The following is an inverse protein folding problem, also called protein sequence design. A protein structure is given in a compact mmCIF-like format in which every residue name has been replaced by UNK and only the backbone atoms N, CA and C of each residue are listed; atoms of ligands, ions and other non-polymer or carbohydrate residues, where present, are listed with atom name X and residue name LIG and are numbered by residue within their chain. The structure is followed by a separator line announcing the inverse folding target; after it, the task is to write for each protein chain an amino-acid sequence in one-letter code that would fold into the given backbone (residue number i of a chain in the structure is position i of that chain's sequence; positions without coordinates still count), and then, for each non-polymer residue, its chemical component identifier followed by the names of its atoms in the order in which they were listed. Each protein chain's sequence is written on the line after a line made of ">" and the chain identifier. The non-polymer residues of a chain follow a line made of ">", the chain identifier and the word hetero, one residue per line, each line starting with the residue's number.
data_IF_290713703170
#
_entry.id   IF_290713703170
#
_cell.length_a   1.000
_cell.length_b   1.000
_cell.length_c   1.000
_cell.angle_alpha   90.00
_cell.angle_beta   90.00
_cell.angle_gamma   90.00
#
_symmetry.space_group_name_H-M   'P 1'
#
loop_
_entity.id
_entity.type
_entity.pdbx_description
1 polymer ?
#
# COMPACT_ATOMS: atom_id res chain seq x y z
N UNK A 1 -3.39 32.60 -5.45
CA UNK A 1 -2.88 31.25 -5.79
C UNK A 1 -3.93 30.24 -5.44
N UNK A 2 -3.41 29.13 -6.13
CA UNK A 2 -4.24 28.05 -6.41
C UNK A 2 -4.02 27.31 -5.97
N UNK A 3 -5.11 26.37 -5.08
CA UNK A 3 -4.84 25.58 -4.61
C UNK A 3 -4.72 24.04 -5.07
N UNK A 4 -4.14 23.20 -4.65
CA UNK A 4 -3.56 22.08 -5.21
C UNK A 4 -4.63 20.89 -4.68
N UNK A 5 -5.40 19.83 -4.82
CA UNK A 5 -5.80 18.82 -4.58
C UNK A 5 -5.85 17.80 -5.56
N UNK A 6 -5.77 15.85 -4.46
CA UNK A 6 -5.24 15.28 -4.64
C UNK A 6 -5.97 13.81 -4.55
N UNK A 7 -6.42 12.88 -5.08
CA UNK A 7 -7.46 11.63 -4.98
C UNK A 7 -6.50 10.82 -4.47
N UNK A 8 -7.60 10.15 -3.43
CA UNK A 8 -7.04 9.25 -2.04
C UNK A 8 -7.46 7.88 -2.57
N UNK A 9 -8.29 7.71 -3.73
CA UNK A 9 -8.95 6.17 -4.06
C UNK A 9 -8.92 6.02 -5.51
N UNK A 10 -8.91 4.98 -5.94
CA UNK A 10 -9.06 4.80 -7.79
C UNK A 10 -9.74 3.63 -7.76
N UNK A 11 -11.04 3.83 -8.61
CA UNK A 11 -12.29 2.43 -8.69
C UNK A 11 -11.47 1.72 -9.52
N UNK A 12 -12.33 0.21 -9.06
CA UNK A 12 -11.64 -0.97 -9.84
C UNK A 12 -12.07 -1.03 -11.17
N UNK A 13 -10.87 -1.61 -12.04
CA UNK A 13 -11.21 -1.43 -13.29
C UNK A 13 -12.26 -2.18 -14.14
N UNK A 14 -12.58 -3.71 -13.46
CA UNK A 14 -13.49 -3.97 -13.74
C UNK A 14 -14.97 -4.00 -12.54
N UNK A 15 -16.21 -3.47 -12.57
CA UNK A 15 -16.85 -3.16 -11.93
C UNK A 15 -17.52 -4.17 -11.48
N UNK A 16 -18.07 -5.66 -12.57
CA UNK A 16 -18.99 -6.80 -12.23
C UNK A 16 -18.17 -7.91 -11.67
N UNK A 17 -16.90 -8.25 -11.03
CA UNK A 17 -16.38 -8.84 -10.88
C UNK A 17 -16.42 -9.73 -9.59
N UNK A 18 -17.31 -10.61 -9.61
CA UNK A 18 -17.85 -11.98 -8.22
C UNK A 18 -16.96 -12.12 -7.59
N UNK A 19 -15.75 -12.22 -7.49
CA UNK A 19 -15.20 -13.11 -7.10
C UNK A 19 -14.43 -11.53 -6.15
N UNK A 20 -13.88 -10.68 -6.80
CA UNK A 20 -13.75 -8.98 -6.14
C UNK A 20 -14.79 -8.43 -5.23
N UNK A 21 -16.12 -8.75 -5.50
CA UNK A 21 -17.33 -8.42 -4.75
C UNK A 21 -17.53 -8.83 -3.47
N UNK A 22 -17.19 -10.14 -3.40
CA UNK A 22 -17.67 -11.35 -2.31
C UNK A 22 -16.04 -10.80 -1.22
N UNK A 23 -14.52 -11.02 -2.27
CA UNK A 23 -13.84 -10.42 -1.10
C UNK A 23 -13.78 -8.89 -0.17
N UNK A 24 -14.32 -7.66 -1.20
CA UNK A 24 -14.57 -6.59 -0.86
C UNK A 24 -15.58 -6.46 0.69
N UNK A 25 -16.90 -7.73 0.00
CA UNK A 25 -17.95 -7.98 1.12
C UNK A 25 -17.06 -8.73 2.34
N UNK A 26 -16.53 -10.01 2.69
CA UNK A 26 -16.07 -10.17 3.35
C UNK A 26 -15.20 -9.32 4.65
N UNK A 27 -14.54 -8.42 3.94
CA UNK A 27 -13.80 -7.34 4.55
C UNK A 27 -14.96 -6.32 5.51
N UNK A 28 -15.12 -6.07 4.58
CA UNK A 28 -16.26 -4.72 5.03
C UNK A 28 -17.13 -5.38 6.41
N UNK A 29 -17.46 -6.65 6.23
CA UNK A 29 -18.29 -7.57 7.62
C UNK A 29 -17.31 -7.61 8.64
N UNK A 30 -16.09 -8.14 8.39
CA UNK A 30 -14.92 -8.37 8.88
C UNK A 30 -15.04 -7.44 10.18
N UNK A 31 -14.38 -6.01 9.33
CA UNK A 31 -13.34 -4.76 10.45
C UNK A 31 -14.90 -3.85 10.31
N UNK A 32 -16.13 -3.58 9.77
CA UNK A 32 -17.07 -2.72 10.19
C UNK A 32 -16.93 -1.81 9.26
N UNK A 33 -16.50 -2.04 8.09
CA UNK A 33 -16.83 -0.97 7.21
C UNK A 33 -17.68 -0.08 6.61
N UNK A 34 -17.89 1.14 6.58
CA UNK A 34 -18.98 1.85 6.30
C UNK A 34 -19.47 2.11 4.69
N UNK A 35 -18.57 1.03 3.52
CA UNK A 35 -18.46 1.56 2.26
C UNK A 35 -17.32 1.32 1.57
N UNK A 36 -17.31 0.52 0.46
CA UNK A 36 -15.99 0.43 -0.50
C UNK A 36 -15.10 1.27 -0.79
N UNK A 37 -15.26 2.76 -0.32
CA UNK A 37 -14.37 3.21 -0.65
C UNK A 37 -13.59 3.65 0.30
N UNK A 38 -13.87 2.98 1.47
CA UNK A 38 -12.34 2.69 2.68
C UNK A 38 -11.63 1.37 1.92
N UNK A 39 -12.54 0.47 1.79
CA UNK A 39 -11.13 -0.35 0.95
C UNK A 39 -10.55 0.27 -0.14
N UNK A 40 -10.74 0.63 -0.96
CA UNK A 40 -10.03 1.57 -2.60
C UNK A 40 -9.27 2.27 -2.08
N UNK A 41 -9.25 3.59 -0.66
CA UNK A 41 -8.09 4.34 -0.01
C UNK A 41 -7.16 3.12 0.37
N UNK A 42 -7.29 2.23 1.30
CA UNK A 42 -5.93 1.83 1.74
C UNK A 42 -5.45 0.91 0.74
N UNK A 43 -6.25 0.16 -0.20
CA UNK A 43 -5.94 -0.43 -1.70
C UNK A 43 -4.93 0.51 -2.18
N UNK A 44 -5.17 1.28 -2.80
CA UNK A 44 -4.72 2.70 -3.25
C UNK A 44 -3.56 3.24 -2.87
N UNK A 45 -2.96 3.35 -1.28
CA UNK A 45 -2.01 3.68 -0.31
C UNK A 45 -1.11 2.49 -0.22
N UNK A 46 -1.55 1.33 -0.12
CA UNK A 46 -0.90 -0.14 -0.22
C UNK A 46 -0.47 0.22 -1.95
N UNK A 47 -1.52 0.45 -2.63
CA UNK A 47 -0.35 0.14 -4.24
C UNK A 47 0.43 1.08 -4.43
N UNK A 48 0.72 2.20 -4.27
CA UNK A 48 2.05 3.67 -3.43
C UNK A 48 2.82 2.96 -3.40
N UNK A 49 2.98 2.49 -1.78
CA UNK A 49 3.90 1.99 -1.52
C UNK A 49 4.86 0.99 -2.01
N UNK A 50 3.84 -0.20 -2.46
CA UNK A 50 4.18 -1.33 -3.58
C UNK A 50 5.40 -0.39 -4.42
N UNK A 51 4.84 0.26 -5.10
CA UNK A 51 5.44 0.89 -6.42
C UNK A 51 7.07 1.75 -5.90
N UNK A 52 6.78 2.36 -4.90
CA UNK A 52 8.16 2.94 -4.25
C UNK A 52 8.95 1.75 -4.27
N UNK A 53 8.93 0.48 -3.39
CA UNK A 53 9.59 -0.30 -3.13
C UNK A 53 9.93 -1.43 -4.36
N UNK A 54 8.97 -1.48 -5.39
CA UNK A 54 9.53 -1.98 -7.32
C UNK A 54 10.65 -0.94 -7.58
N UNK A 55 10.41 0.22 -7.35
CA UNK A 55 11.11 1.06 -8.12
C UNK A 55 12.44 0.97 -7.45
N UNK A 56 12.58 1.12 -5.93
CA UNK A 56 14.08 0.99 -5.48
C UNK A 56 14.85 -0.11 -5.40
N UNK A 57 14.13 -1.68 -5.46
CA UNK A 57 14.34 -2.97 -5.69
C UNK A 57 15.09 -3.70 -7.12
N UNK A 58 14.84 -2.62 -7.83
CA UNK A 58 15.77 -1.99 -9.45
C UNK A 58 17.48 -1.52 -9.43
N UNK A 59 17.23 -1.07 -8.23
CA UNK A 59 18.46 -0.09 -7.75
C UNK A 59 19.56 -0.98 -7.28
N UNK A 60 21.22 -0.85 -7.60
CA UNK A 60 22.14 -1.77 -6.66
C UNK A 60 21.46 -2.06 -5.02
N UNK A 61 21.74 -2.67 -4.87
CA UNK A 61 21.94 -2.80 -3.04
C UNK A 61 22.64 -1.75 -2.34
N UNK A 62 23.55 -1.36 -3.06
CA UNK A 62 24.63 -0.14 -2.59
C UNK A 62 24.04 1.39 -3.13
N UNK A 63 23.31 1.79 -3.85
CA UNK A 63 22.85 2.82 -4.46
C UNK A 63 22.47 3.56 -2.89
N UNK A 64 22.58 4.85 -3.10
CA UNK A 64 22.48 5.80 -1.88
C UNK A 64 21.24 6.35 -1.69
N UNK A 65 20.50 6.04 -3.09
CA UNK A 65 18.39 6.41 -2.97
C UNK A 65 18.11 4.96 -2.73
N UNK A 66 18.48 3.90 -2.77
CA UNK A 66 17.76 2.36 -2.03
C UNK A 66 18.24 2.39 -0.35
N UNK A 67 19.44 2.81 0.08
CA UNK A 67 19.82 3.08 1.36
C UNK A 67 18.91 4.21 1.90
N UNK A 68 18.60 5.09 1.17
CA UNK A 68 17.60 6.43 2.00
C UNK A 68 16.22 6.20 2.03
N UNK A 69 15.78 5.78 1.10
CA UNK A 69 14.24 6.08 0.68
C UNK A 69 13.89 4.31 1.11
N UNK A 70 14.61 3.91 0.88
CA UNK A 70 14.19 2.04 1.22
C UNK A 70 14.29 2.43 2.84
N UNK A 71 14.77 2.63 3.50
CA UNK A 71 15.20 2.87 5.38
C UNK A 71 13.96 3.62 5.84
N UNK A 72 13.70 5.07 4.88
CA UNK A 72 12.79 5.67 5.24
C UNK A 72 11.26 4.85 5.32
N UNK A 73 11.12 4.39 3.65
CA UNK A 73 10.23 3.27 4.02
C UNK A 73 9.27 2.49 4.85
N UNK A 74 10.85 2.12 5.22
CA UNK A 74 11.02 0.29 5.83
C UNK A 74 10.44 1.00 7.29
N UNK A 75 11.16 2.43 7.88
CA UNK A 75 10.77 2.70 9.43
C UNK A 75 9.20 3.03 9.35
N UNK A 76 8.72 4.33 8.37
CA UNK A 76 7.29 4.20 8.99
C UNK A 76 6.46 3.19 8.55
N UNK A 77 7.00 2.01 8.04
CA UNK A 77 6.07 0.88 7.97
C UNK A 77 6.29 0.21 9.60
N UNK A 78 7.11 0.13 9.86
CA UNK A 78 7.35 -0.01 11.34
C UNK A 78 6.64 1.00 12.02
N UNK A 79 6.51 1.99 12.21
CA UNK A 79 5.95 3.09 13.12
C UNK A 79 4.69 3.22 13.18
N UNK A 80 4.01 2.55 12.07
CA UNK A 80 2.52 2.46 11.72
C UNK A 80 2.05 0.76 12.49
N UNK A 81 3.11 0.34 12.60
CA UNK A 81 2.76 -1.47 13.36
C UNK A 81 2.34 -2.18 11.93
N UNK A 82 2.69 -2.00 10.90
CA UNK A 82 1.94 -2.91 9.51
C UNK A 82 3.39 -3.76 9.92
N UNK A 83 4.70 -3.45 9.88
CA UNK A 83 5.88 -4.65 9.62
C UNK A 83 6.47 -4.69 10.70
N UNK A 84 6.61 -6.24 11.27
CA UNK A 84 7.51 -6.23 12.41
C UNK A 84 9.51 -6.04 12.48
N UNK A 85 10.00 -5.90 13.29
CA UNK A 85 11.06 -4.76 13.84
C UNK A 85 12.28 -6.11 13.20
N UNK A 86 11.73 -7.90 13.05
CA UNK A 86 12.29 -8.95 12.65
C UNK A 86 12.44 -8.76 10.97
N UNK A 87 11.25 -8.13 10.10
CA UNK A 87 11.23 -8.11 8.89
C UNK A 87 11.48 -7.25 7.88
N UNK A 88 12.98 -6.38 8.48
CA UNK A 88 13.10 -5.07 8.24
C UNK A 88 13.85 -5.08 6.54
N UNK A 89 13.52 -5.92 5.97
CA UNK A 89 13.67 -5.83 4.53
C UNK A 89 12.68 -5.30 3.26
N UNK A 90 13.30 -5.08 2.16
CA UNK A 90 12.41 -4.11 1.29
C UNK A 90 10.80 -5.72 0.86
N UNK A 91 11.40 -6.55 0.49
CA UNK A 91 11.04 -7.56 -0.31
C UNK A 91 9.72 -8.11 0.98
N UNK A 92 10.05 -7.65 2.13
CA UNK A 92 8.31 -7.79 2.87
C UNK A 92 7.45 -7.01 2.53
N UNK A 93 7.87 -5.77 1.88
CA UNK A 93 6.74 -4.34 1.85
C UNK A 93 5.98 -5.35 0.25
N UNK A 94 6.44 -5.95 -0.22
CA UNK A 94 5.96 -6.48 -1.38
C UNK A 94 4.67 -7.47 -1.36
N UNK A 95 4.73 -8.00 -0.02
CA UNK A 95 3.60 -9.52 0.53
C UNK A 95 2.80 -8.87 1.16
N UNK A 96 3.06 -7.72 1.30
CA UNK A 96 1.56 -7.02 2.17
C UNK A 96 -0.31 -7.01 1.52
N UNK A 97 -0.43 -6.87 2.54
CA UNK A 97 -2.12 -7.59 1.98
C UNK A 97 -2.95 -6.66 2.65
N UNK A 98 -4.17 -6.36 1.98
CA UNK A 98 -5.69 -5.70 2.27
C UNK A 98 -6.10 -6.48 3.86
#
# INVERSE_FOLDING_TARGET
>A
TTRNYHKTSTVPKRPFESARLDQELKLIGEFGLKNKREIWRVGFTLSKIRRAARELLKLDEKDPRRLFEGNALIRRLVRIGVLDETRMKLDYVLALKI
#
